data_IF_794787323005
#
_entry.id   IF_794787323005
#
_cell.length_a   1.000
_cell.length_b   1.000
_cell.length_c   1.000
_cell.angle_alpha   90.00
_cell.angle_beta   90.00
_cell.angle_gamma   90.00
#
_symmetry.space_group_name_H-M   'P 1'
#
loop_
_entity.id
_entity.type
_entity.pdbx_description
1 polymer ?
#
# COMPACT_ATOMS: atom_id res chain seq x y z
N UNK A 1 10.25 -1.03 26.63
CA UNK A 1 10.29 -0.84 24.82
C UNK A 1 9.59 -1.94 23.97
N UNK A 2 9.82 -2.89 24.09
CA UNK A 2 9.25 -3.98 23.07
C UNK A 2 8.00 -3.42 23.17
N UNK A 3 7.05 -2.85 23.62
CA UNK A 3 5.74 -2.22 23.28
C UNK A 3 6.02 -0.40 22.21
N UNK A 4 6.61 -0.13 22.32
CA UNK A 4 7.03 0.99 21.43
C UNK A 4 7.94 0.21 20.17
N UNK A 5 8.00 -0.40 20.06
CA UNK A 5 8.47 -1.23 18.53
C UNK A 5 7.40 -1.77 18.14
N UNK A 6 6.83 -2.62 19.19
CA UNK A 6 5.01 -2.77 18.31
C UNK A 6 4.44 -1.44 17.75
N UNK A 7 4.42 -1.52 18.08
CA UNK A 7 3.44 0.09 17.84
C UNK A 7 4.14 0.69 16.58
N UNK A 8 5.68 0.82 17.08
CA UNK A 8 6.32 1.58 15.37
C UNK A 8 6.17 0.69 14.45
N UNK A 9 6.33 -0.40 14.46
CA UNK A 9 6.34 -1.46 13.40
C UNK A 9 4.63 -1.47 13.07
N UNK A 10 3.86 -1.67 13.84
CA UNK A 10 2.22 -1.47 13.52
C UNK A 10 1.67 -0.19 12.74
N UNK A 11 2.43 0.78 12.67
CA UNK A 11 2.13 1.79 11.94
C UNK A 11 2.82 1.59 10.64
N UNK A 12 3.61 1.16 11.23
CA UNK A 12 5.08 1.32 9.11
C UNK A 12 4.30 0.24 8.54
N UNK A 13 3.83 -0.99 8.69
CA UNK A 13 3.01 -1.67 8.46
C UNK A 13 1.81 -1.50 8.11
N UNK A 14 1.24 -0.73 8.32
CA UNK A 14 -0.05 -0.06 8.59
C UNK A 14 -0.14 0.82 7.03
N UNK A 15 1.10 1.56 6.76
CA UNK A 15 1.63 2.18 5.53
C UNK A 15 1.48 0.99 4.44
N UNK A 16 0.59 1.08 3.24
CA UNK A 16 0.48 0.01 2.79
C UNK A 16 0.79 0.92 1.18
N UNK A 17 1.71 1.04 0.98
CA UNK A 17 2.52 2.01 -0.08
C UNK A 17 2.13 1.71 -1.40
N UNK A 18 1.98 1.07 -1.87
CA UNK A 18 1.23 0.72 -2.95
C UNK A 18 0.17 1.37 -3.47
N UNK A 19 -0.86 1.14 -2.36
CA UNK A 19 -1.85 2.56 -2.60
C UNK A 19 -1.47 3.73 -2.72
N UNK A 20 -0.86 4.37 -1.56
CA UNK A 20 -0.22 5.79 -1.63
C UNK A 20 0.88 5.93 -2.72
N UNK A 21 1.22 5.09 -3.23
CA UNK A 21 2.23 5.64 -4.86
C UNK A 21 1.31 5.44 -6.00
N UNK A 22 0.13 4.74 -6.18
CA UNK A 22 -1.14 4.96 -7.11
C UNK A 22 -1.76 6.13 -6.97
N UNK A 23 -2.11 6.48 -5.69
CA UNK A 23 -2.56 7.97 -5.36
C UNK A 23 -1.75 8.56 -5.90
N UNK A 24 -0.39 8.79 -6.11
CA UNK A 24 0.48 10.01 -6.25
C UNK A 24 0.31 10.04 -7.95
N UNK A 25 0.41 8.78 -8.72
CA UNK A 25 -0.05 8.83 -10.19
C UNK A 25 -1.69 8.41 -10.43
N UNK A 26 -2.37 9.28 -9.67
CA UNK A 26 -4.03 9.25 -9.85
C UNK A 26 -4.78 8.29 -9.89
N UNK A 27 -4.08 6.69 -9.85
CA UNK A 27 -4.48 5.85 -10.36
C UNK A 27 -5.04 4.94 -8.84
N UNK A 28 -6.48 4.58 -9.17
CA UNK A 28 -7.42 3.73 -8.24
C UNK A 28 -7.07 2.14 -8.15
N UNK A 29 -6.32 1.58 -7.40
CA UNK A 29 -6.21 0.21 -7.46
C UNK A 29 -7.69 -0.90 -7.37
N UNK A 30 -8.47 -0.32 -6.21
CA UNK A 30 -9.72 -0.83 -6.50
C UNK A 30 -10.67 -1.25 -7.52
N UNK A 31 -9.76 -0.82 -8.50
CA UNK A 31 -10.32 -0.71 -9.87
C UNK A 31 -9.69 -1.65 -10.86
N UNK A 32 -8.21 -2.27 -10.45
CA UNK A 32 -7.36 -2.80 -11.47
C UNK A 32 -7.48 -4.22 -10.76
N UNK A 33 -7.74 -5.54 -11.51
CA UNK A 33 -7.05 -7.01 -11.69
C UNK A 33 -8.41 -7.24 -10.81
N UNK A 34 -7.82 -7.79 -9.45
CA UNK A 34 -8.42 -8.48 -8.40
C UNK A 34 -9.01 -6.87 -7.36
N UNK A 35 -8.32 -5.32 -7.66
CA UNK A 35 -9.33 -4.96 -6.78
C UNK A 35 -8.12 -4.76 -5.47
N UNK A 36 -7.22 -5.71 -5.36
CA UNK A 36 -5.98 -5.09 -3.99
C UNK A 36 -5.57 -4.56 -4.14
N UNK A 37 -5.52 -3.54 -3.55
CA UNK A 37 -3.98 -2.40 -3.08
C UNK A 37 -2.61 -2.99 -3.23
N UNK A 38 -2.21 -4.23 -3.42
CA UNK A 38 -1.28 -4.59 -3.44
C UNK A 38 0.03 -4.46 -4.49
N UNK A 39 1.16 -4.71 -4.35
CA UNK A 39 2.43 -4.49 -5.04
C UNK A 39 2.07 -4.69 -6.81
N UNK A 40 1.10 -6.08 -7.22
CA UNK A 40 1.06 -6.59 -7.75
C UNK A 40 0.16 -5.42 -9.30
N UNK A 41 -1.26 -4.84 -8.45
CA UNK A 41 -1.85 -3.99 -9.57
C UNK A 41 -1.18 -3.11 -9.33
N UNK A 42 -0.70 -2.55 -8.97
CA UNK A 42 0.40 -0.98 -8.92
C UNK A 42 0.88 -1.13 -9.65
N UNK A 43 1.88 -2.59 -10.32
CA UNK A 43 2.76 -2.92 -11.45
C UNK A 43 1.59 -2.57 -12.86
N UNK A 44 0.79 -3.44 -12.42
CA UNK A 44 -0.06 -3.21 -13.65
C UNK A 44 -0.96 -1.99 -13.96
N UNK A 45 -0.88 -1.34 -12.74
CA UNK A 45 -1.89 0.24 -13.13
C UNK A 45 -0.42 1.16 -13.11
N UNK A 46 0.73 1.12 -12.90
CA UNK A 46 1.38 2.54 -12.64
C UNK A 46 3.13 1.97 -13.41
N UNK A 47 3.34 0.77 -13.54
CA UNK A 47 4.34 0.33 -13.98
C UNK A 47 4.83 -1.32 -13.05
#
# INVERSE_FOLDING_TARGET
>A
MIVLYVIVEYFCGSLMFSYWLARLVNRDLTKVGDGNPGAFNLWHAAG
#
